data_IF_117236314470
#
_entry.id   IF_117236314470
#
_cell.length_a   1.000
_cell.length_b   1.000
_cell.length_c   1.000
_cell.angle_alpha   90.00
_cell.angle_beta   90.00
_cell.angle_gamma   90.00
#
_symmetry.space_group_name_H-M   'P 1'
#
loop_
_entity.id
_entity.type
_entity.pdbx_description
1 polymer ?
#
# COMPACT_ATOMS: atom_id res chain seq x y z
N UNK A 1 -3.40 -4.94 -15.43
CA UNK A 1 -4.07 -5.33 -14.01
C UNK A 1 -5.63 -5.10 -13.80
N UNK A 2 -6.52 -6.00 -14.06
CA UNK A 2 -7.95 -5.94 -13.67
C UNK A 2 -7.99 -5.61 -12.25
N UNK A 3 -9.07 -4.82 -11.52
CA UNK A 3 -9.49 -4.75 -10.25
C UNK A 3 -9.49 -5.89 -9.76
N UNK A 4 -10.20 -7.06 -10.26
CA UNK A 4 -10.36 -8.51 -10.03
C UNK A 4 -9.29 -9.16 -9.67
N UNK A 5 -8.19 -9.33 -10.65
CA UNK A 5 -6.65 -9.67 -10.70
C UNK A 5 -5.97 -8.65 -9.24
N UNK A 6 -6.11 -7.64 -8.88
CA UNK A 6 -5.49 -7.28 -7.65
C UNK A 6 -6.42 -7.56 -6.25
N UNK A 7 -7.57 -7.76 -6.24
CA UNK A 7 -7.94 -8.11 -5.57
C UNK A 7 -7.68 -9.81 -4.70
N UNK A 8 -7.31 -10.47 -5.80
CA UNK A 8 -7.14 -11.71 -5.80
C UNK A 8 -5.80 -12.10 -5.49
N UNK A 9 -4.67 -11.04 -5.96
CA UNK A 9 -3.69 -10.77 -5.47
C UNK A 9 -3.43 -10.53 -4.00
N UNK A 10 -3.98 -8.98 -3.88
CA UNK A 10 -4.36 -9.04 -2.38
C UNK A 10 -4.56 -9.71 -0.86
N UNK A 11 -5.84 -10.75 -1.51
CA UNK A 11 -6.80 -11.55 -1.09
C UNK A 11 -5.31 -13.15 -0.70
N UNK A 12 -4.16 -13.19 -1.27
CA UNK A 12 -3.28 -14.23 -0.78
C UNK A 12 -2.54 -13.95 0.31
N UNK A 13 -2.40 -12.73 0.79
CA UNK A 13 -1.60 -11.99 1.98
C UNK A 13 -2.54 -12.19 3.20
N UNK A 14 -2.76 -13.15 4.22
CA UNK A 14 -3.23 -13.05 5.22
C UNK A 14 -2.98 -11.85 5.97
N UNK A 15 -2.09 -10.91 5.98
CA UNK A 15 -1.85 -9.86 6.80
C UNK A 15 -2.65 -8.53 6.41
N UNK A 16 -2.60 -8.36 5.13
CA UNK A 16 -3.42 -7.52 4.61
C UNK A 16 -4.97 -8.42 4.65
N UNK A 17 -5.44 -9.02 4.77
CA UNK A 17 -6.76 -9.79 4.70
C UNK A 17 -7.41 -9.66 6.14
N UNK A 18 -6.20 -9.51 7.46
CA UNK A 18 -6.42 -9.33 8.79
C UNK A 18 -6.96 -8.15 9.16
N UNK A 19 -5.96 -6.86 7.91
CA UNK A 19 -5.75 -5.61 8.40
C UNK A 19 -7.34 -5.35 7.90
N UNK A 20 -8.26 -5.81 7.05
CA UNK A 20 -9.53 -5.30 6.08
C UNK A 20 -9.46 -4.17 4.78
N UNK A 21 -7.94 -4.48 4.09
CA UNK A 21 -8.14 -3.40 3.58
C UNK A 21 -8.16 -4.18 1.81
N UNK A 22 -8.98 -2.91 1.56
CA UNK A 22 -9.80 -3.29 0.03
C UNK A 22 -8.85 -2.56 -0.55
N UNK A 23 -8.68 -3.02 -2.46
CA UNK A 23 -8.77 -2.32 -3.65
C UNK A 23 -9.57 -1.84 -3.88
N UNK A 24 -10.01 -0.56 -4.27
CA UNK A 24 -10.94 0.33 -5.05
C UNK A 24 -10.49 0.77 -6.19
N UNK A 25 -9.36 0.79 -6.85
CA UNK A 25 -8.95 1.17 -8.03
C UNK A 25 -7.20 0.90 -8.45
N UNK A 26 -7.31 0.34 -9.50
CA UNK A 26 -5.80 -0.20 -9.67
C UNK A 26 -5.80 0.25 -11.14
N UNK A 27 -4.62 0.55 -12.02
CA UNK A 27 -3.90 0.60 -12.93
C UNK A 27 -3.04 1.95 -13.27
N UNK A 28 -1.88 1.33 -14.20
CA UNK A 28 -0.55 2.57 -14.49
C UNK A 28 -0.12 2.72 -14.07
N UNK A 29 0.35 2.22 -12.35
CA UNK A 29 1.46 2.64 -11.73
C UNK A 29 1.07 3.20 -10.36
N UNK A 30 -0.61 2.91 -10.45
CA UNK A 30 -1.26 4.07 -9.38
C UNK A 30 -2.28 2.86 -8.78
N UNK A 31 -2.49 3.14 -7.19
CA UNK A 31 -3.59 2.21 -6.86
C UNK A 31 -4.23 2.99 -5.50
N UNK A 32 -5.52 2.50 -5.53
CA UNK A 32 -6.47 3.23 -4.05
C UNK A 32 -6.64 2.02 -3.35
N UNK A 33 -6.23 2.38 -2.27
CA UNK A 33 -6.70 1.33 -1.54
C UNK A 33 -7.40 1.93 -0.13
N UNK A 34 -9.23 0.95 0.70
CA UNK A 34 -8.96 1.98 1.99
C UNK A 34 -9.56 0.55 3.02
N UNK A 35 -9.56 1.28 4.15
CA UNK A 35 -10.13 0.30 4.89
C UNK A 35 -10.44 1.09 6.18
N UNK A 36 -11.26 0.22 7.42
CA UNK A 36 -11.92 0.46 8.27
C UNK A 36 -11.18 0.69 8.98
N UNK A 37 -10.97 1.72 10.01
CA UNK A 37 -10.39 1.71 11.10
C UNK A 37 -11.20 1.30 12.41
N UNK A 38 -10.63 0.17 12.58
CA UNK A 38 -11.45 -0.76 13.75
C UNK A 38 -10.59 -0.58 15.26
N UNK A 39 -10.87 -1.32 16.16
CA UNK A 39 -10.88 -1.29 17.70
C UNK A 39 -9.20 -1.84 18.05
N UNK A 40 -8.93 -2.35 17.13
CA UNK A 40 -7.93 -3.06 17.52
C UNK A 40 -6.46 -2.37 16.02
N UNK A 41 -7.31 -1.81 15.71
CA UNK A 41 -6.29 -0.72 14.89
C UNK A 41 -5.80 0.69 15.40
N UNK A 42 -6.52 0.84 16.78
CA UNK A 42 -6.29 1.91 17.05
C UNK A 42 -5.04 2.12 18.39
N UNK A 43 -4.65 3.66 18.64
CA UNK A 43 -3.49 3.48 19.56
C UNK A 43 -3.99 3.61 20.91
N UNK A 44 -3.28 3.76 21.84
CA UNK A 44 -3.53 4.34 23.19
C UNK A 44 -4.49 5.56 23.44
N UNK A 45 -4.25 6.53 22.43
CA UNK A 45 -4.96 7.43 22.10
C UNK A 45 -5.94 7.64 21.34
N UNK A 46 -6.69 6.11 21.11
CA UNK A 46 -8.14 6.03 20.58
C UNK A 46 -8.05 6.65 18.78
N UNK A 47 -6.81 6.81 18.21
CA UNK A 47 -6.56 7.07 16.88
C UNK A 47 -6.04 5.97 15.93
N UNK A 48 -6.07 6.14 14.77
CA UNK A 48 -5.57 4.89 14.33
C UNK A 48 -4.01 5.06 14.39
N UNK A 49 -3.76 3.73 14.85
CA UNK A 49 -2.08 3.23 15.15
C UNK A 49 -1.37 3.68 13.64
N UNK A 50 -0.43 4.43 13.76
CA UNK A 50 0.78 4.86 12.81
C UNK A 50 0.99 3.92 12.01
N UNK A 51 1.44 2.63 12.76
CA UNK A 51 1.84 1.40 12.07
C UNK A 51 0.81 0.58 11.14
N UNK A 52 -0.82 0.99 11.72
CA UNK A 52 -1.81 0.59 10.64
C UNK A 52 -1.97 1.28 9.49
N UNK A 53 -1.62 2.54 9.11
CA UNK A 53 -1.31 3.76 8.05
C UNK A 53 -0.57 3.02 7.70
N UNK A 54 0.86 2.66 8.35
CA UNK A 54 2.07 2.60 7.27
C UNK A 54 1.72 1.28 6.80
N UNK A 55 1.11 0.27 7.37
CA UNK A 55 0.55 -1.09 6.34
C UNK A 55 -0.38 -0.97 4.86
N UNK A 56 -1.62 0.27 5.32
CA UNK A 56 -2.04 0.05 4.05
C UNK A 56 -1.44 1.03 3.44
N UNK A 57 -0.76 1.74 3.54
CA UNK A 57 0.47 2.49 2.21
C UNK A 57 1.45 1.74 1.76
N UNK A 58 2.15 0.68 2.37
CA UNK A 58 2.41 -0.52 1.69
C UNK A 58 1.86 -1.14 1.09
N UNK A 59 0.56 -1.67 0.94
CA UNK A 59 0.00 -2.70 0.26
C UNK A 59 -0.54 -1.75 -0.89
N UNK A 60 -0.70 -0.41 -1.24
CA UNK A 60 -1.20 0.27 -1.64
C UNK A 60 0.13 0.66 -2.65
N UNK A 61 1.02 1.03 -2.23
CA UNK A 61 2.61 0.93 -3.05
C UNK A 61 2.89 -0.19 -3.99
N UNK A 62 2.84 -1.73 -3.16
CA UNK A 62 3.30 -2.86 -3.48
C UNK A 62 2.28 -3.13 -5.31
N UNK A 63 0.70 -2.40 -4.61
CA UNK A 63 0.11 -3.16 -6.26
C UNK A 63 0.28 -1.72 -7.00
N UNK A 64 0.47 -1.01 -6.72
CA UNK A 64 1.02 -0.08 -7.95
C UNK A 64 1.94 -0.27 -8.55
N UNK A 65 3.18 -1.04 -7.73
CA UNK A 65 4.09 -1.59 -8.46
C UNK A 65 4.05 -2.65 -9.25
N UNK A 66 3.22 -3.46 -8.73
CA UNK A 66 2.67 -5.08 -9.40
C UNK A 66 1.89 -4.54 -11.04
N UNK A 67 1.18 -2.97 -10.84
CA UNK A 67 0.79 -2.91 -12.12
C UNK A 67 1.29 -3.53 -13.13
N UNK A 68 3.02 -2.90 -13.04
CA UNK A 68 4.19 -2.66 -14.09
C UNK A 68 5.22 -4.19 -14.16
N UNK A 69 5.11 -4.52 -13.19
CA UNK A 69 5.92 -5.72 -13.26
C UNK A 69 5.13 -6.94 -12.64
N UNK A 70 6.19 -7.60 -13.46
CA UNK A 70 5.77 -9.27 -13.35
C UNK A 70 6.63 -9.84 -12.08
N UNK A 71 7.49 -9.17 -11.42
CA UNK A 71 8.62 -10.16 -11.36
C UNK A 71 8.12 -9.72 -9.66
N UNK A 72 9.08 -10.49 -8.68
CA UNK A 72 9.05 -10.46 -7.82
C UNK A 72 9.48 -9.16 -6.71
N UNK A 73 8.74 -8.52 -6.19
CA UNK A 73 9.10 -7.22 -5.41
C UNK A 73 8.72 -6.87 -4.12
N UNK A 74 9.98 -6.01 -3.74
CA UNK A 74 9.92 -6.42 -2.19
C UNK A 74 9.97 -4.95 -1.74
N UNK A 75 9.35 -4.40 -0.54
CA UNK A 75 9.65 -3.26 0.11
C UNK A 75 11.04 -2.83 0.53
N UNK A 76 12.27 -2.26 0.17
CA UNK A 76 13.00 -1.74 0.73
C UNK A 76 13.38 -1.06 2.08
N UNK A 77 13.19 0.36 1.76
CA UNK A 77 12.59 1.27 2.26
C UNK A 77 11.28 2.02 2.56
N UNK A 78 10.96 2.66 3.25
CA UNK A 78 10.27 3.64 3.41
C UNK A 78 10.23 4.99 4.07
N UNK A 79 9.54 6.16 4.09
CA UNK A 79 9.19 7.34 4.94
C UNK A 79 7.73 7.87 4.94
N UNK A 80 7.53 7.83 6.23
CA UNK A 80 6.34 8.40 6.37
C UNK A 80 6.30 9.60 7.14
N UNK A 81 5.56 10.19 6.77
CA UNK A 81 4.99 11.68 7.56
C UNK A 81 3.73 11.44 8.22
N UNK A 82 3.27 11.68 9.63
CA UNK A 82 1.91 11.53 10.20
C UNK A 82 1.43 12.87 10.73
N UNK A 83 0.52 13.19 9.57
CA UNK A 83 0.35 14.77 10.13
C UNK A 83 -0.80 15.51 10.40
N UNK A 84 -1.92 14.41 10.53
CA UNK A 84 -2.75 14.78 11.07
C UNK A 84 -3.52 13.33 11.78
N UNK A 85 -3.95 13.50 13.26
CA UNK A 85 -4.22 12.35 13.95
C UNK A 85 -5.67 11.74 12.62
N UNK A 86 -5.43 10.42 12.59
CA UNK A 86 -6.86 9.64 11.87
C UNK A 86 -7.94 9.12 12.99
N UNK A 87 -8.83 10.51 13.24
CA UNK A 87 -9.49 10.26 14.34
C UNK A 87 -11.27 9.08 13.62
N UNK A 88 -11.77 9.47 12.96
CA UNK A 88 -12.49 8.70 11.76
C UNK A 88 -12.72 6.82 11.77
N UNK A 89 -13.60 6.73 10.85
CA UNK A 89 -13.51 5.47 10.70
C UNK A 89 -12.93 4.50 9.94
N UNK A 90 -12.50 5.22 8.70
CA UNK A 90 -12.35 5.07 7.34
C UNK A 90 -10.88 5.78 7.20
N UNK A 91 -10.08 5.31 6.82
CA UNK A 91 -9.04 6.38 5.75
C UNK A 91 -8.59 5.43 4.31
N UNK A 92 -8.22 6.40 3.15
CA UNK A 92 -7.57 5.81 2.18
C UNK A 92 -6.28 6.49 1.79
N UNK A 93 -5.87 5.04 0.90
CA UNK A 93 -4.57 5.18 0.69
C UNK A 93 -4.08 5.57 -1.01
N UNK A 94 -3.59 6.27 -1.39
CA UNK A 94 -3.66 7.08 -2.52
C UNK A 94 -2.31 6.93 -3.50
N UNK A 95 -1.81 5.96 -3.89
CA UNK A 95 -0.44 5.35 -4.12
C UNK A 95 -0.45 5.60 -5.39
N UNK A 96 1.02 6.18 -6.52
CA UNK A 96 1.45 6.76 -7.27
C UNK A 96 3.10 6.38 -7.55
N UNK A 97 2.94 5.40 -9.05
CA UNK A 97 4.78 5.46 -8.62
C UNK A 97 5.57 7.03 -9.83
N UNK A 98 6.40 7.20 -8.77
CA UNK A 98 7.02 8.45 -9.03
C UNK A 98 8.71 7.64 -10.09
N UNK A 99 8.51 6.44 -9.73
CA UNK A 99 10.52 5.81 -10.67
C UNK A 99 9.96 4.70 -10.90
N UNK A 100 9.61 4.13 -12.30
CA UNK A 100 9.15 2.97 -12.79
C UNK A 100 10.62 2.03 -13.01
N UNK A 101 11.51 2.07 -12.53
CA UNK A 101 12.50 1.13 -12.97
C UNK A 101 12.74 0.05 -12.77
N UNK A 102 13.84 -0.72 -13.80
CA UNK A 102 13.53 -2.14 -13.82
C UNK A 102 14.13 -2.64 -12.29
N UNK A 103 15.03 -2.77 -11.84
CA UNK A 103 14.80 -3.21 -10.56
C UNK A 103 14.97 -2.60 -9.15
N UNK A 104 14.67 -0.97 -9.16
CA UNK A 104 14.15 -0.18 -8.45
C UNK A 104 12.76 0.07 -9.04
N UNK A 105 11.71 0.59 -8.03
CA UNK A 105 10.57 1.18 -8.02
C UNK A 105 10.88 2.46 -6.72
N UNK A 106 10.20 3.86 -7.13
CA UNK A 106 9.87 4.51 -5.90
C UNK A 106 8.30 4.80 -6.07
N UNK A 107 7.80 4.92 -5.06
CA UNK A 107 6.38 5.03 -5.09
C UNK A 107 5.89 6.15 -4.10
N UNK A 108 5.63 7.27 -4.36
CA UNK A 108 4.79 8.26 -3.51
C UNK A 108 3.10 8.05 -3.20
N UNK A 109 2.77 7.77 -1.98
CA UNK A 109 1.47 7.54 -1.39
C UNK A 109 1.40 8.80 -0.21
N UNK A 110 -0.66 9.18 -0.04
CA UNK A 110 -1.15 9.86 0.42
C UNK A 110 -2.22 8.90 1.29
N UNK A 111 -2.09 9.44 2.30
CA UNK A 111 -3.70 9.27 3.46
C UNK A 111 -4.28 10.33 3.63
N UNK A 112 -6.03 9.94 3.58
CA UNK A 112 -6.95 10.85 3.21
C UNK A 112 -7.70 10.12 4.40
N UNK A 113 -8.76 11.04 5.60
CA UNK A 113 -9.51 10.52 6.03
C UNK A 113 -10.53 11.98 5.75
N UNK A 114 -11.88 11.53 5.58
CA UNK A 114 -12.99 12.55 5.42
C UNK A 114 -12.76 13.90 4.63
N UNK A 115 -11.52 13.75 3.30
CA UNK A 115 -11.27 14.41 2.41
C UNK A 115 -9.87 15.54 3.36
N UNK A 116 -9.39 15.02 4.33
CA UNK A 116 -8.33 15.66 5.13
C UNK A 116 -6.96 14.55 4.83
N UNK A 117 -5.96 15.28 4.48
CA UNK A 117 -4.61 14.82 4.18
C UNK A 117 -4.49 14.34 5.40
N UNK A 118 -3.70 12.73 6.15
CA UNK A 118 -3.57 12.51 7.43
C UNK A 118 -2.08 12.25 7.16
N UNK A 119 -1.41 11.77 6.12
CA UNK A 119 -0.33 11.14 6.13
C UNK A 119 0.37 11.44 4.69
N UNK A 120 1.24 11.47 4.70
CA UNK A 120 1.93 10.72 3.52
C UNK A 120 3.80 10.20 3.56
N UNK A 121 4.07 9.71 2.59
CA UNK A 121 4.86 8.92 2.31
C UNK A 121 5.87 8.66 1.22
N UNK A 122 6.88 7.74 1.30
CA UNK A 122 7.17 7.66 0.07
C UNK A 122 8.03 5.87 0.40
N UNK A 123 7.39 5.00 -0.54
CA UNK A 123 8.54 3.37 -0.40
C UNK A 123 9.01 3.33 -2.00
N UNK A 124 10.30 2.75 -1.38
CA UNK A 124 11.11 2.14 -2.11
C UNK A 124 10.90 0.17 -2.74
N UNK A 125 11.08 -0.35 -3.44
CA UNK A 125 11.05 -1.06 -4.09
C UNK A 125 12.31 -1.63 -4.60
N UNK A 126 12.33 -3.26 -4.31
CA UNK A 126 13.40 -3.57 -5.33
C UNK A 126 12.49 -4.99 -6.05
N UNK A 127 12.35 -5.16 -7.08
CA UNK A 127 11.80 -5.95 -8.76
C UNK A 127 12.97 -6.90 -9.10
N UNK A 128 13.19 -8.17 -8.49
CA UNK A 128 13.45 -9.11 -9.27
C UNK A 128 13.17 -9.38 -10.30
N UNK A 129 14.11 -9.83 -11.15
CA UNK A 129 13.75 -10.63 -12.63
C UNK A 129 12.75 -11.74 -12.30
N UNK A 130 11.73 -11.69 -13.02
CA UNK A 130 10.61 -13.00 -12.65
C UNK A 130 11.42 -14.07 -13.05
N UNK A 131 12.32 -14.44 -14.03
CA UNK A 131 12.67 -15.76 -13.84
C UNK A 131 13.62 -16.16 -12.91
N UNK A 132 14.20 -15.18 -12.34
CA UNK A 132 15.13 -15.55 -11.02
C UNK A 132 14.12 -15.13 -9.87
N UNK A 133 13.60 -14.83 -9.31
CA UNK A 133 12.36 -15.39 -8.41
C UNK A 133 11.56 -16.84 -8.92
N UNK A 134 11.50 -17.07 -10.04
CA UNK A 134 10.55 -18.23 -10.53
C UNK A 134 11.99 -19.04 -9.86
N UNK A 135 13.15 -19.03 -10.12
CA UNK A 135 14.25 -20.08 -9.91
C UNK A 135 14.30 -20.64 -8.61
N UNK A 136 13.77 -19.51 -7.66
CA UNK A 136 14.13 -19.72 -6.15
C UNK A 136 13.31 -20.16 -5.49
N UNK A 137 12.16 -20.42 -6.48
CA UNK A 137 11.06 -20.96 -5.91
C UNK A 137 10.84 -22.54 -6.22
#
# INVERSE_FOLDING_TARGET
MTIEEARTWLGKSPFHEKCGIQVDSVGDGACVMSARIGEEDRNLWGIAHGGFIATICDAASGLAVRTTHDEYCVTTSSTMHYLEPARGSRIRAEAKMLKDGHALAVVEVSVYGEEKLLAEGSFEFFCASGKQGQDER
#
